data_IF_649744281742
#
_entry.id   IF_649744281742
#
_cell.length_a   1.000
_cell.length_b   1.000
_cell.length_c   1.000
_cell.angle_alpha   90.00
_cell.angle_beta   90.00
_cell.angle_gamma   90.00
#
_symmetry.space_group_name_H-M   'P 1'
#
loop_
_entity.id
_entity.type
_entity.pdbx_description
1 polymer ?
#
# COMPACT_ATOMS: atom_id res chain seq x y z
N UNK A 1 5.79 66.05 -20.78
CA UNK A 1 4.99 66.02 -19.53
C UNK A 1 4.84 64.92 -19.48
N UNK A 2 5.18 64.17 -17.97
CA UNK A 2 4.15 63.15 -17.42
C UNK A 2 4.27 62.02 -18.40
N UNK A 3 4.90 60.85 -17.63
CA UNK A 3 4.48 59.56 -16.89
C UNK A 3 3.35 58.58 -16.99
N UNK A 4 3.56 57.87 -17.77
CA UNK A 4 2.89 56.49 -17.25
C UNK A 4 3.57 55.46 -17.37
N UNK A 5 4.16 54.71 -16.19
CA UNK A 5 4.67 53.46 -15.55
C UNK A 5 3.28 52.31 -15.41
N UNK A 6 3.59 51.66 -16.17
CA UNK A 6 3.04 50.53 -16.07
C UNK A 6 3.95 49.30 -16.10
N UNK A 7 4.24 48.83 -14.93
CA UNK A 7 4.65 47.74 -14.63
C UNK A 7 4.05 46.89 -14.57
N UNK A 8 3.72 45.64 -15.66
CA UNK A 8 2.89 44.49 -15.29
C UNK A 8 4.01 43.74 -15.09
N UNK A 9 3.87 43.06 -13.42
CA UNK A 9 4.24 41.81 -13.11
C UNK A 9 3.92 40.54 -13.68
N UNK A 10 4.07 39.74 -14.48
CA UNK A 10 3.81 38.79 -15.24
C UNK A 10 3.96 37.77 -14.33
N UNK A 11 3.37 36.95 -13.64
CA UNK A 11 4.07 35.94 -12.79
C UNK A 11 4.76 34.81 -13.64
N UNK A 12 6.17 34.96 -13.20
CA UNK A 12 7.21 34.05 -13.27
C UNK A 12 6.18 32.52 -13.65
N UNK A 13 6.22 32.18 -14.97
CA UNK A 13 5.70 30.85 -15.42
C UNK A 13 7.09 29.81 -15.01
N UNK A 14 6.11 29.44 -13.92
CA UNK A 14 7.23 28.33 -13.07
C UNK A 14 6.93 27.01 -14.08
N UNK A 15 7.65 27.01 -15.51
CA UNK A 15 8.24 26.08 -16.25
C UNK A 15 8.34 25.01 -15.79
N UNK A 16 7.22 23.98 -15.06
CA UNK A 16 7.17 22.27 -14.58
C UNK A 16 7.04 21.99 -16.18
N UNK A 17 8.21 21.69 -16.63
CA UNK A 17 8.08 20.19 -17.59
C UNK A 17 7.69 19.06 -16.69
N UNK A 18 6.67 18.51 -17.17
CA UNK A 18 6.10 16.97 -16.68
C UNK A 18 7.40 16.50 -16.26
N UNK A 19 7.68 16.00 -14.90
CA UNK A 19 9.11 15.17 -14.51
C UNK A 19 9.36 14.31 -15.80
N UNK A 20 10.43 13.90 -16.28
CA UNK A 20 10.67 13.19 -17.89
C UNK A 20 10.74 11.48 -16.97
N UNK A 21 9.73 11.30 -17.53
CA UNK A 21 9.14 10.03 -17.21
C UNK A 21 10.35 8.90 -17.06
N UNK A 22 11.31 8.83 -16.96
CA UNK A 22 12.80 8.13 -17.17
C UNK A 22 13.24 7.69 -15.80
N UNK A 23 13.45 6.57 -15.22
CA UNK A 23 14.84 5.66 -14.30
C UNK A 23 14.45 5.43 -13.02
N UNK A 24 13.22 5.31 -12.22
CA UNK A 24 13.17 5.31 -10.77
C UNK A 24 12.61 3.97 -10.47
N UNK A 25 11.98 3.45 -11.81
CA UNK A 25 11.10 2.05 -11.17
C UNK A 25 11.36 0.70 -11.28
N UNK A 26 12.30 0.71 -11.62
CA UNK A 26 13.13 -0.90 -11.51
C UNK A 26 14.45 -1.26 -10.76
N UNK A 27 14.79 -0.02 -9.88
CA UNK A 27 15.93 0.04 -8.58
C UNK A 27 15.20 -0.99 -7.66
N UNK A 28 15.36 -2.43 -7.38
CA UNK A 28 15.40 -2.84 -5.62
C UNK A 28 14.27 -3.52 -5.42
N UNK A 29 13.89 -4.71 -6.08
CA UNK A 29 13.01 -5.70 -5.71
C UNK A 29 13.92 -6.71 -5.39
N UNK A 30 13.87 -6.93 -3.70
CA UNK A 30 14.57 -7.53 -2.97
C UNK A 30 13.94 -8.58 -1.81
N UNK A 31 13.80 -9.78 -2.55
CA UNK A 31 13.08 -10.97 -2.30
C UNK A 31 11.94 -10.82 -2.59
N UNK A 32 11.28 -10.72 -3.76
CA UNK A 32 10.01 -10.25 -3.71
C UNK A 32 9.39 -8.94 -2.89
N UNK A 33 10.06 -8.23 -2.22
CA UNK A 33 9.68 -6.99 -1.94
C UNK A 33 10.17 -5.69 -2.69
N UNK A 34 9.36 -4.89 -2.82
CA UNK A 34 9.68 -3.05 -3.62
C UNK A 34 8.52 -2.70 -2.61
N UNK A 35 9.04 -0.57 -2.96
CA UNK A 35 8.55 -0.27 -2.16
C UNK A 35 7.15 0.39 -3.31
N UNK A 36 6.01 0.95 -2.26
CA UNK A 36 4.96 0.91 -3.13
C UNK A 36 3.69 -0.51 -2.94
N UNK A 37 4.82 -1.45 -3.15
CA UNK A 37 4.20 -3.05 -2.82
C UNK A 37 2.94 -2.90 -1.51
N UNK A 38 1.26 -3.41 -2.04
CA UNK A 38 0.73 -3.25 -0.93
C UNK A 38 0.55 -5.20 -0.48
N UNK A 39 0.00 -5.13 0.87
CA UNK A 39 -0.03 -5.85 1.53
C UNK A 39 -0.87 -5.85 2.54
N UNK A 40 -1.82 -7.16 3.86
CA UNK A 40 -2.45 -7.20 4.87
C UNK A 40 -1.32 -6.90 6.29
N UNK A 41 -1.52 -5.99 6.88
CA UNK A 41 -0.58 -5.79 8.37
C UNK A 41 -1.26 -5.91 9.73
N UNK A 42 -1.18 -6.44 11.00
CA UNK A 42 -1.23 -6.11 12.33
C UNK A 42 -0.64 -4.52 12.57
N UNK A 43 -1.96 -4.08 12.99
CA UNK A 43 -1.65 -2.92 13.81
C UNK A 43 -1.29 -2.91 15.21
N UNK A 44 0.20 -3.34 15.34
CA UNK A 44 0.57 -3.66 17.20
C UNK A 44 0.13 -2.44 18.01
N UNK A 45 -0.18 -1.73 17.88
CA UNK A 45 -1.13 -0.83 18.76
C UNK A 45 -2.46 -1.30 19.51
N UNK A 46 -3.18 -1.69 18.22
CA UNK A 46 -4.55 -2.56 17.76
C UNK A 46 -4.40 -3.75 17.86
N UNK A 47 -3.46 -4.95 18.22
CA UNK A 47 -3.57 -6.15 18.30
C UNK A 47 -4.63 -7.14 17.38
N UNK A 48 -6.09 -6.62 17.98
CA UNK A 48 -7.43 -7.03 17.34
C UNK A 48 -7.07 -6.71 16.12
N UNK A 49 -6.58 -5.99 15.18
CA UNK A 49 -6.55 -5.26 13.94
C UNK A 49 -5.76 -5.35 12.86
N UNK A 50 -6.58 -6.51 11.63
CA UNK A 50 -5.35 -6.34 10.59
C UNK A 50 -5.83 -5.20 9.31
N UNK A 51 -4.92 -4.11 8.88
CA UNK A 51 -5.78 -3.57 8.14
C UNK A 51 -4.71 -3.37 6.79
N UNK A 52 -5.32 -2.68 5.48
CA UNK A 52 -4.48 -2.57 4.30
C UNK A 52 -3.49 -1.47 4.55
N UNK A 53 -1.92 -1.94 3.97
CA UNK A 53 -0.74 -2.01 4.47
C UNK A 53 -0.19 -1.32 3.29
N UNK A 54 1.07 -0.22 3.43
CA UNK A 54 2.00 -0.31 1.94
C UNK A 54 3.69 -0.39 2.40
N UNK A 55 4.39 -1.07 1.44
CA UNK A 55 6.09 -0.76 1.77
C UNK A 55 6.29 0.39 1.40
N UNK A 56 6.85 1.16 2.35
CA UNK A 56 7.21 2.38 2.40
C UNK A 56 9.06 2.04 2.38
N UNK A 57 9.86 1.08 2.47
CA UNK A 57 11.08 1.20 2.76
C UNK A 57 11.67 -0.65 2.48
N UNK A 58 12.25 -0.61 1.81
CA UNK A 58 13.17 -2.39 1.78
C UNK A 58 14.60 -2.04 2.48
N UNK A 59 15.23 -2.63 3.06
CA UNK A 59 16.79 -2.41 3.65
C UNK A 59 17.16 -4.01 4.08
N UNK A 60 17.81 -4.52 2.95
CA UNK A 60 18.11 -5.62 3.49
C UNK A 60 16.97 -6.83 3.51
N UNK A 61 16.91 -7.31 4.64
CA UNK A 61 16.01 -8.24 5.49
C UNK A 61 14.86 -7.69 6.19
N UNK A 62 15.13 -6.29 6.20
CA UNK A 62 14.34 -5.23 7.09
C UNK A 62 13.03 -4.39 5.86
N UNK A 63 11.63 -4.44 5.99
CA UNK A 63 10.98 -3.28 5.59
C UNK A 63 10.22 -2.62 6.70
N UNK A 64 10.00 -1.22 6.22
CA UNK A 64 9.09 -0.17 6.71
C UNK A 64 7.34 -0.46 5.99
N UNK A 65 6.57 -0.38 7.25
CA UNK A 65 5.49 -0.74 6.72
C UNK A 65 4.52 0.73 7.13
N UNK A 66 3.69 1.32 6.25
CA UNK A 66 2.62 2.51 6.54
C UNK A 66 1.29 1.66 6.59
N UNK A 67 0.27 2.31 7.22
CA UNK A 67 -1.25 1.69 6.87
C UNK A 67 -1.71 2.95 5.98
N UNK A 68 -2.67 2.44 4.93
CA UNK A 68 -3.09 3.38 4.08
C UNK A 68 -4.57 4.49 4.49
N UNK A 69 -4.00 5.66 4.29
CA UNK A 69 -4.93 6.97 4.42
C UNK A 69 -4.76 6.92 6.14
N UNK A 70 -4.07 6.05 7.03
CA UNK A 70 -3.45 6.40 8.46
C UNK A 70 -2.56 7.00 8.64
N UNK A 71 -2.39 7.99 9.96
CA UNK A 71 -1.36 8.59 10.17
C UNK A 71 -0.57 7.74 10.24
N UNK A 72 0.73 8.54 10.55
CA UNK A 72 2.38 7.90 10.76
C UNK A 72 2.68 7.25 11.97
N UNK A 73 1.63 7.54 12.67
CA UNK A 73 1.43 7.07 14.66
C UNK A 73 1.54 5.36 14.63
N UNK A 74 0.96 4.68 13.74
CA UNK A 74 0.77 3.52 13.72
C UNK A 74 2.19 2.47 12.81
N UNK A 75 2.98 3.41 11.78
CA UNK A 75 4.01 2.88 11.05
C UNK A 75 4.95 2.28 11.53
N UNK A 76 5.75 1.23 11.17
CA UNK A 76 6.79 0.19 11.89
C UNK A 76 7.89 -0.53 11.40
N UNK A 77 8.89 -0.62 11.18
CA UNK A 77 9.72 -1.39 10.31
C UNK A 77 10.16 -2.81 11.11
N UNK A 78 9.86 -4.03 10.18
CA UNK A 78 10.09 -4.64 10.83
C UNK A 78 10.99 -5.94 9.89
N UNK A 79 11.04 -7.19 10.10
CA UNK A 79 11.95 -8.65 9.75
C UNK A 79 10.85 -8.68 8.20
N UNK A 80 10.97 -8.97 7.38
CA UNK A 80 10.33 -9.38 5.82
C UNK A 80 9.55 -10.52 6.52
N UNK A 81 10.19 -11.74 7.53
CA UNK A 81 9.26 -12.67 7.72
C UNK A 81 8.69 -12.59 9.07
N UNK A 82 8.33 -11.35 9.93
CA UNK A 82 7.84 -10.93 10.33
C UNK A 82 6.40 -11.78 10.68
N UNK A 83 5.47 -12.63 11.63
CA UNK A 83 4.72 -12.68 11.39
C UNK A 83 3.23 -11.93 11.50
N UNK A 84 3.64 -10.70 11.67
CA UNK A 84 2.50 -9.56 11.73
C UNK A 84 2.20 -9.12 10.07
N UNK A 85 3.16 -9.02 9.17
CA UNK A 85 2.78 -9.38 7.84
C UNK A 85 2.22 -10.31 7.09
N UNK A 86 1.37 -10.20 6.29
CA UNK A 86 0.18 -11.01 5.43
C UNK A 86 0.00 -10.43 4.39
N UNK A 87 -0.16 -12.10 3.23
CA UNK A 87 -0.67 -11.61 2.04
C UNK A 87 -1.64 -11.17 1.54
N UNK A 88 -2.28 -10.54 0.76
CA UNK A 88 -3.49 -9.95 0.38
C UNK A 88 -4.66 -10.91 0.54
N UNK A 89 -5.91 -10.92 1.35
CA UNK A 89 -7.14 -11.62 1.75
C UNK A 89 -6.57 -12.64 2.84
N UNK A 90 -5.50 -12.39 3.57
CA UNK A 90 -5.77 -13.34 4.66
C UNK A 90 -6.57 -12.73 6.06
N UNK A 91 -6.75 -11.85 6.28
CA UNK A 91 -7.73 -11.65 7.34
C UNK A 91 -9.68 -12.22 7.06
N UNK A 92 -9.35 -11.82 5.52
CA UNK A 92 -10.74 -12.81 4.58
C UNK A 92 -11.01 -14.49 4.94
N UNK A 93 -9.65 -14.68 4.46
CA UNK A 93 -9.68 -16.19 4.88
C UNK A 93 -9.41 -17.05 6.37
N UNK A 94 -8.73 -15.88 7.33
CA UNK A 94 -9.20 -16.56 8.69
C UNK A 94 -10.29 -16.11 9.15
N UNK A 95 -11.41 -15.17 8.47
CA UNK A 95 -12.21 -14.80 9.33
C UNK A 95 -12.34 -13.77 10.38
N UNK A 96 -11.28 -13.31 10.27
CA UNK A 96 -11.01 -12.74 11.01
C UNK A 96 -12.18 -11.42 11.78
N UNK A 97 -12.91 -11.11 13.62
CA UNK A 97 -13.70 -11.03 13.47
C UNK A 97 -14.20 -9.20 13.65
N UNK A 98 -12.62 -8.99 13.71
CA UNK A 98 -12.29 -7.23 13.62
C UNK A 98 -12.45 -7.25 12.18
N UNK A 99 -13.03 -7.06 11.17
CA UNK A 99 -12.95 -6.72 9.60
C UNK A 99 -11.89 -5.75 9.18
N UNK A 100 -11.47 -6.25 8.52
CA UNK A 100 -10.26 -4.99 7.82
C UNK A 100 -10.68 -3.73 7.42
N UNK A 101 -10.14 -3.16 8.07
CA UNK A 101 -10.81 -1.49 7.75
C UNK A 101 -10.24 -1.22 6.31
N UNK A 102 -10.60 -1.17 5.52
CA UNK A 102 -10.70 -0.12 4.28
C UNK A 102 -9.61 0.90 4.53
N UNK A 103 -8.73 1.28 3.51
CA UNK A 103 -8.23 2.58 3.73
C UNK A 103 -9.13 3.65 3.87
N UNK A 104 -8.93 4.81 5.50
CA UNK A 104 -9.36 5.55 5.74
C UNK A 104 -9.77 6.75 4.82
N UNK A 105 -11.14 6.77 5.08
CA UNK A 105 -12.68 7.69 4.21
C UNK A 105 -12.49 6.69 2.96
N UNK A 106 -12.41 5.76 2.75
CA UNK A 106 -12.65 4.99 1.56
C UNK A 106 -13.97 4.70 1.23
N UNK A 107 -14.88 5.30 0.69
CA UNK A 107 -16.25 5.23 0.07
C UNK A 107 -16.70 3.60 -0.69
N UNK A 108 -17.89 3.23 0.10
CA UNK A 108 -18.53 1.90 -0.81
C UNK A 108 -17.54 1.43 -0.05
N UNK A 109 -17.76 -0.06 -0.98
CA UNK A 109 -17.32 -1.69 -1.00
C UNK A 109 -16.00 -1.47 -1.19
N UNK A 110 -15.05 -2.29 -0.51
CA UNK A 110 -13.59 -2.33 -0.63
C UNK A 110 -13.42 -3.16 -1.46
N UNK A 111 -12.21 -3.18 -2.50
CA UNK A 111 -11.93 -5.01 -3.19
C UNK A 111 -10.67 -4.15 -3.27
N UNK A 112 -9.71 -5.97 -2.99
CA UNK A 112 -8.17 -5.58 -3.27
C UNK A 112 -7.96 -4.99 -4.77
N UNK A 113 -8.77 -6.21 -6.03
CA UNK A 113 -8.40 -5.79 -7.29
C UNK A 113 -8.67 -4.12 -7.55
N UNK A 114 -10.12 -3.60 -7.41
CA UNK A 114 -10.42 -1.86 -7.56
C UNK A 114 -9.15 -1.29 -6.94
N UNK A 115 -8.20 -1.37 -5.50
CA UNK A 115 -8.15 -0.68 -5.40
C UNK A 115 -6.18 -0.87 -5.95
N UNK A 116 -5.84 -2.18 -5.62
CA UNK A 116 -4.74 -2.06 -6.58
C UNK A 116 -4.27 -1.44 -8.15
N UNK A 117 -5.75 -0.93 -8.63
CA UNK A 117 -5.97 -0.67 -9.84
C UNK A 117 -6.17 1.12 -9.95
N UNK A 118 -6.76 1.23 -8.55
CA UNK A 118 -6.81 2.77 -8.30
C UNK A 118 -5.81 3.82 -8.03
N UNK A 119 -4.75 2.42 -6.96
CA UNK A 119 -3.49 3.35 -6.41
C UNK A 119 -2.33 3.06 -7.52
N UNK A 120 -2.00 2.14 -8.70
CA UNK A 120 -1.31 1.57 -9.81
C UNK A 120 -0.43 0.94 -8.84
N UNK A 121 -0.76 0.21 -7.73
CA UNK A 121 0.44 -0.26 -6.95
C UNK A 121 0.22 -1.82 -7.19
N UNK A 122 1.54 -2.81 -6.93
CA UNK A 122 1.25 -4.23 -7.05
C UNK A 122 1.30 -4.45 -5.87
N UNK A 123 0.83 -5.82 -5.41
CA UNK A 123 0.69 -6.59 -4.40
C UNK A 123 2.26 -7.64 -4.32
N UNK A 124 2.46 -7.73 -2.81
CA UNK A 124 3.54 -8.08 -2.48
C UNK A 124 3.59 -9.80 -3.06
N UNK A 125 4.52 -10.39 -3.36
CA UNK A 125 4.04 -11.67 -3.98
C UNK A 125 3.04 -12.58 -3.39
N UNK A 126 2.76 -13.61 -3.13
CA UNK A 126 2.22 -14.30 -2.22
C UNK A 126 3.69 -15.32 -1.92
N UNK A 127 4.57 -15.21 -2.89
CA UNK A 127 6.14 -16.30 -2.41
C UNK A 127 6.65 -15.72 -1.56
N UNK A 128 6.74 -14.79 -1.29
CA UNK A 128 7.57 -13.55 -0.48
C UNK A 128 7.25 -13.96 0.85
N UNK A 129 5.75 -14.87 1.18
CA UNK A 129 5.82 -15.09 2.58
C UNK A 129 5.95 -15.88 2.75
N UNK A 130 6.02 -16.31 4.10
CA UNK A 130 6.17 -17.67 5.27
C UNK A 130 5.31 -18.18 5.53
N UNK A 131 5.16 -20.07 6.03
CA UNK A 131 3.92 -20.31 6.57
C UNK A 131 4.02 -20.18 7.78
N UNK A 132 4.38 -19.40 8.10
CA UNK A 132 3.65 -18.48 9.79
C UNK A 132 2.84 -17.69 9.63
N UNK A 133 3.14 -16.95 8.33
CA UNK A 133 2.10 -15.56 7.63
C UNK A 133 1.11 -15.67 6.91
N UNK A 134 1.52 -17.16 6.28
CA UNK A 134 0.17 -17.36 5.35
C UNK A 134 -1.02 -18.33 6.14
N UNK A 135 -0.45 -18.43 7.47
CA UNK A 135 -1.26 -19.79 8.06
C UNK A 135 -2.45 -20.94 7.34
N UNK A 136 -1.26 -21.01 6.12
CA UNK A 136 -2.17 -21.96 5.46
C UNK A 136 -2.91 -21.65 4.46
N UNK A 137 -3.00 -20.46 4.07
CA UNK A 137 -4.12 -19.80 3.13
C UNK A 137 -3.62 -20.13 1.83
N UNK A 138 -4.68 -20.80 0.50
CA UNK A 138 -3.67 -21.38 -0.48
C UNK A 138 -3.19 -19.96 -1.32
N UNK A 139 -2.39 -20.18 -2.40
CA UNK A 139 -1.97 -19.20 -3.50
C UNK A 139 -3.38 -18.74 -4.22
N UNK A 140 -4.32 -19.79 -4.72
CA UNK A 140 -5.55 -19.52 -5.55
C UNK A 140 -6.68 -18.75 -4.79
N UNK A 141 -6.40 -18.83 -3.38
CA UNK A 141 -7.45 -17.73 -2.82
C UNK A 141 -7.19 -16.36 -3.11
N UNK A 142 -5.28 -16.57 -2.57
CA UNK A 142 -4.60 -15.02 -2.78
C UNK A 142 -4.82 -14.63 -4.20
N UNK A 143 -5.22 -15.26 -4.85
CA UNK A 143 -4.80 -15.02 -7.03
C UNK A 143 -6.14 -14.64 -6.96
N UNK A 144 -7.32 -14.87 -6.43
CA UNK A 144 -8.80 -14.57 -6.44
C UNK A 144 -8.63 -13.38 -6.10
N UNK A 145 -8.21 -13.12 -4.91
CA UNK A 145 -8.63 -11.48 -4.19
C UNK A 145 -7.57 -10.57 -4.87
N UNK A 146 -6.77 -10.73 -5.65
CA UNK A 146 -5.93 -9.30 -6.10
C UNK A 146 -6.30 -9.61 -8.12
N UNK A 147 -7.32 -10.60 -8.38
CA UNK A 147 -7.73 -10.39 -9.69
C UNK A 147 -9.41 -10.12 -9.85
N UNK A 148 -10.05 -11.03 -8.75
CA UNK A 148 -11.14 -10.92 -8.90
C UNK A 148 -12.09 -9.39 -8.32
N UNK A 149 -13.35 -9.07 -8.16
CA UNK A 149 -13.60 -7.48 -8.09
C UNK A 149 -14.82 -8.39 -6.60
N UNK A 150 -13.71 -8.77 -5.65
CA UNK A 150 -14.57 -9.67 -4.21
C UNK A 150 -14.83 -8.45 -3.32
N UNK A 151 -15.49 -7.90 -2.63
CA UNK A 151 -16.24 -7.24 -1.76
C UNK A 151 -15.55 -7.68 -0.60
N UNK A 152 -14.82 -7.14 0.10
CA UNK A 152 -14.67 -7.45 1.81
C UNK A 152 -15.69 -7.37 2.21
N UNK A 153 -15.73 -8.41 3.69
CA UNK A 153 -17.45 -8.12 4.55
C UNK A 153 -17.01 -7.11 5.67
N UNK A 154 -18.42 -5.94 5.27
CA UNK A 154 -18.21 -5.07 6.01
C UNK A 154 -17.15 -4.01 5.69
N UNK A 155 -16.97 -3.84 4.66
CA UNK A 155 -16.31 -2.87 4.42
C UNK A 155 -17.35 -1.72 3.53
#
# INVERSE_FOLDING_TARGET
MLQFVLVLLLPLAVSTSPPKADKVVLSTIVDGWAVGMKLEALDRLHPDMIAVATVTNVNGKNVSITFDNWGDGFDYTTDKADADLHPIGFAMYIKHPQKMYKPHNYKGGFSWKKYLLETKSLPVPFAAFTQNQTKGMPKDFYTKMITTDIIQPGS
#
